data_IF_328389654545
#
_entry.id   IF_328389654545
#
_cell.length_a   1.000
_cell.length_b   1.000
_cell.length_c   1.000
_cell.angle_alpha   90.00
_cell.angle_beta   90.00
_cell.angle_gamma   90.00
#
_symmetry.space_group_name_H-M   'P 1'
#
loop_
_entity.id
_entity.type
_entity.pdbx_description
1 polymer ?
#
# COMPACT_ATOMS: atom_id res chain seq x y z
N UNK A 1 -33.40 -2.26 -27.35
CA UNK A 1 -33.28 -1.26 -26.12
C UNK A 1 -32.24 -2.15 -24.88
N UNK A 2 -30.66 -2.15 -25.88
CA UNK A 2 -30.19 -2.95 -24.57
C UNK A 2 -29.53 -1.78 -23.37
N UNK A 3 -30.43 -2.71 -22.39
CA UNK A 3 -29.75 -1.65 -21.05
C UNK A 3 -28.47 -2.30 -20.92
N UNK A 4 -27.30 -1.54 -21.18
CA UNK A 4 -26.05 -1.65 -20.82
C UNK A 4 -25.96 -1.31 -19.02
N UNK A 5 -25.81 -2.95 -18.58
CA UNK A 5 -25.49 -2.72 -17.36
C UNK A 5 -24.18 -3.12 -17.37
N UNK A 6 -23.68 -1.38 -17.06
CA UNK A 6 -21.89 -0.98 -16.70
C UNK A 6 -21.85 -1.82 -15.35
N UNK A 7 -20.72 -2.35 -15.27
CA UNK A 7 -20.60 -3.17 -14.14
C UNK A 7 -20.27 -2.23 -13.08
N UNK A 8 -21.14 -2.95 -12.23
CA UNK A 8 -22.03 -1.63 -10.58
C UNK A 8 -20.18 -1.86 -10.27
N UNK A 9 -19.54 -0.46 -10.90
CA UNK A 9 -18.43 0.06 -10.25
C UNK A 9 -18.17 0.03 -8.51
N UNK A 10 -17.45 -0.20 -7.40
CA UNK A 10 -16.83 -0.10 -6.65
C UNK A 10 -17.23 0.83 -5.72
N UNK A 11 -17.97 1.34 -5.03
CA UNK A 11 -18.51 2.39 -4.11
C UNK A 11 -16.85 2.69 -3.03
N UNK A 12 -16.63 3.60 -3.29
CA UNK A 12 -15.57 3.43 -1.89
C UNK A 12 -15.98 3.32 -0.46
N UNK A 13 -17.42 3.73 -0.50
CA UNK A 13 -17.85 3.03 0.99
C UNK A 13 -17.71 1.51 1.03
N UNK A 14 -17.97 0.88 -0.05
CA UNK A 14 -17.96 -0.63 -0.51
C UNK A 14 -16.71 -0.62 -0.52
N UNK A 15 -15.69 -0.39 -1.19
CA UNK A 15 -14.23 -0.72 -0.89
C UNK A 15 -13.56 -0.81 0.87
N UNK A 16 -14.44 0.41 1.08
CA UNK A 16 -13.83 0.50 3.13
C UNK A 16 -14.62 -0.76 4.13
N UNK A 17 -15.68 -0.82 3.55
CA UNK A 17 -16.74 -2.18 4.79
C UNK A 17 -15.89 -3.11 4.30
N UNK A 18 -15.27 -3.56 2.62
CA UNK A 18 -14.66 -4.55 2.04
C UNK A 18 -13.08 -5.28 3.09
N UNK A 19 -12.33 -3.64 2.92
CA UNK A 19 -11.30 -3.92 3.54
C UNK A 19 -11.27 -3.97 5.23
N UNK A 20 -12.32 -3.78 6.09
CA UNK A 20 -12.75 -3.85 7.08
C UNK A 20 -13.14 -4.77 7.68
N UNK A 21 -13.73 -5.77 6.77
CA UNK A 21 -14.44 -7.07 6.55
C UNK A 21 -13.04 -8.37 6.18
N UNK A 22 -12.16 -7.69 5.79
CA UNK A 22 -10.59 -8.50 5.45
C UNK A 22 -10.26 -8.72 6.91
N UNK A 23 -10.28 -7.58 7.60
CA UNK A 23 -9.14 -7.23 8.84
C UNK A 23 -10.01 -8.36 10.00
N UNK A 24 -11.59 -8.36 9.98
CA UNK A 24 -11.73 -8.72 10.93
C UNK A 24 -11.78 -10.98 10.52
N UNK A 25 -12.12 -10.97 9.17
CA UNK A 25 -12.63 -12.44 8.94
C UNK A 25 -11.31 -12.69 8.23
N UNK A 26 -10.11 -13.29 9.01
CA UNK A 26 -8.99 -13.82 8.97
C UNK A 26 -9.03 -14.95 8.13
N UNK A 27 -8.25 -15.78 7.32
CA UNK A 27 -8.25 -16.91 5.89
C UNK A 27 -9.02 -17.95 6.51
N UNK A 28 -8.56 -18.19 7.45
CA UNK A 28 -9.21 -19.42 8.87
C UNK A 28 -10.47 -19.42 9.07
N UNK A 29 -10.97 -18.40 8.96
CA UNK A 29 -12.46 -17.87 8.91
C UNK A 29 -13.11 -18.73 8.08
N UNK A 30 -14.45 -20.18 8.63
CA UNK A 30 -15.66 -20.48 7.46
C UNK A 30 -16.47 -19.80 6.90
N UNK A 31 -16.41 -20.10 5.86
CA UNK A 31 -17.48 -19.02 5.10
C UNK A 31 -17.11 -18.03 4.87
N UNK A 32 -15.68 -17.04 4.92
CA UNK A 32 -15.23 -16.13 5.20
C UNK A 32 -15.57 -15.32 4.24
N UNK A 33 -15.97 -15.60 2.69
CA UNK A 33 -16.56 -14.63 1.79
C UNK A 33 -18.45 -14.32 1.82
N UNK A 34 -18.75 -15.14 2.22
CA UNK A 34 -20.03 -15.11 2.80
C UNK A 34 -20.30 -13.82 4.20
N UNK A 35 -19.93 -13.96 4.70
CA UNK A 35 -19.27 -13.29 6.27
C UNK A 35 -19.45 -11.88 5.54
N UNK A 36 -18.52 -11.76 4.86
CA UNK A 36 -17.47 -10.29 4.08
C UNK A 36 -18.85 -10.09 2.82
N UNK A 37 -19.59 -10.76 2.15
CA UNK A 37 -20.70 -10.29 1.16
C UNK A 37 -22.26 -9.59 2.42
N UNK A 38 -21.94 -10.41 3.55
CA UNK A 38 -23.40 -9.78 4.06
C UNK A 38 -23.04 -8.47 4.58
N UNK A 39 -21.48 -8.03 5.26
CA UNK A 39 -20.53 -6.87 6.04
C UNK A 39 -20.98 -5.85 4.72
N UNK A 40 -20.97 -6.10 3.60
CA UNK A 40 -20.50 -5.26 2.67
C UNK A 40 -21.55 -4.61 1.79
N UNK A 41 -22.55 -5.67 1.84
CA UNK A 41 -24.22 -5.74 1.50
C UNK A 41 -24.26 -5.52 0.09
N UNK A 42 -25.20 -5.94 -0.16
CA UNK A 42 -25.94 -6.21 -2.04
C UNK A 42 -24.53 -6.03 -2.45
N UNK A 43 -23.96 -7.25 -2.21
CA UNK A 43 -22.53 -7.91 -3.04
C UNK A 43 -22.94 -9.69 -2.93
N UNK A 44 -22.46 -9.74 -3.89
CA UNK A 44 -22.48 -11.87 -3.41
C UNK A 44 -21.52 -12.22 -3.18
N UNK A 45 -21.37 -13.44 -2.77
CA UNK A 45 -19.91 -13.84 -2.57
C UNK A 45 -18.66 -14.12 -4.04
N UNK A 46 -19.37 -14.27 -5.40
CA UNK A 46 -18.36 -14.55 -5.75
C UNK A 46 -18.20 -13.05 -6.77
N UNK A 47 -18.56 -12.40 -6.25
CA UNK A 47 -18.38 -10.76 -6.42
C UNK A 47 -17.29 -10.02 -5.35
N UNK A 48 -17.37 -10.73 -4.21
CA UNK A 48 -16.73 -10.49 -3.28
C UNK A 48 -14.94 -11.00 -3.60
N UNK A 49 -14.86 -12.30 -3.67
CA UNK A 49 -13.81 -13.37 -4.06
C UNK A 49 -13.35 -12.32 -5.45
N UNK A 50 -13.91 -12.28 -6.66
CA UNK A 50 -13.33 -11.41 -7.86
C UNK A 50 -12.66 -10.21 -7.38
N UNK A 51 -13.22 -9.50 -6.11
CA UNK A 51 -12.84 -8.17 -5.77
C UNK A 51 -11.21 -8.30 -5.42
N UNK A 52 -11.73 -9.50 -4.60
CA UNK A 52 -10.19 -9.91 -3.22
C UNK A 52 -9.16 -10.18 -4.51
N UNK A 53 -9.49 -10.98 -5.65
CA UNK A 53 -8.62 -11.43 -6.54
C UNK A 53 -7.72 -10.53 -7.32
N UNK A 54 -8.75 -8.87 -7.68
CA UNK A 54 -7.83 -7.78 -8.19
C UNK A 54 -6.87 -7.53 -7.09
N UNK A 55 -7.45 -7.31 -5.49
CA UNK A 55 -6.31 -6.72 -4.78
C UNK A 55 -5.32 -7.31 -4.82
N UNK A 56 -4.65 -8.60 -4.34
CA UNK A 56 -3.90 -9.49 -4.53
C UNK A 56 -2.62 -9.32 -5.80
N UNK A 57 -3.74 -9.39 -7.08
CA UNK A 57 -3.22 -9.20 -8.04
C UNK A 57 -2.61 -7.66 -8.38
N UNK A 58 -2.75 -6.86 -7.50
CA UNK A 58 -2.64 -5.07 -7.34
C UNK A 58 -1.23 -4.93 -6.65
N UNK A 59 -1.33 -5.83 -5.28
CA UNK A 59 -0.16 -6.01 -4.59
C UNK A 59 0.63 -6.67 -5.35
N UNK A 60 0.59 -7.55 -5.47
CA UNK A 60 1.58 -8.95 -6.65
C UNK A 60 2.24 -7.40 -7.11
N UNK A 61 1.55 -6.61 -8.43
CA UNK A 61 2.22 -5.53 -9.34
C UNK A 61 3.17 -4.73 -8.25
N UNK A 62 2.58 -4.37 -6.89
CA UNK A 62 3.64 -3.60 -6.47
C UNK A 62 4.57 -3.80 -5.66
N UNK A 63 4.72 -5.29 -5.39
CA UNK A 63 6.03 -6.11 -4.58
C UNK A 63 6.93 -6.55 -5.63
N UNK A 64 6.50 -6.42 -7.07
CA UNK A 64 7.64 -7.06 -8.51
C UNK A 64 7.66 -5.83 -8.95
N UNK A 65 7.77 -4.61 -8.65
CA UNK A 65 8.44 -3.38 -8.76
C UNK A 65 7.68 -2.85 -10.50
N UNK A 66 6.33 -3.45 -10.89
CA UNK A 66 6.15 -3.70 -12.29
C UNK A 66 4.92 -1.86 -11.91
N UNK A 67 4.84 -1.45 -10.82
CA UNK A 67 4.35 -0.17 -10.74
C UNK A 67 5.30 0.73 -10.79
N UNK A 68 5.40 2.29 -11.84
CA UNK A 68 6.80 2.77 -11.68
C UNK A 68 6.59 3.74 -10.88
N UNK A 69 7.42 3.87 -9.93
CA UNK A 69 7.55 5.35 -8.82
C UNK A 69 7.35 6.41 -9.27
N UNK A 70 6.24 7.11 -8.47
CA UNK A 70 5.84 8.38 -8.90
C UNK A 70 7.53 9.16 -8.73
N UNK A 71 7.80 10.37 -9.87
CA UNK A 71 8.78 10.83 -10.01
C UNK A 71 8.43 11.95 -8.77
N UNK A 72 8.98 11.75 -7.95
CA UNK A 72 9.10 12.24 -6.36
C UNK A 72 10.44 13.27 -6.89
N UNK A 73 9.76 14.30 -7.19
CA UNK A 73 10.83 15.94 -7.18
C UNK A 73 11.59 15.57 -6.52
N UNK A 74 12.95 15.06 -6.23
CA UNK A 74 13.94 15.59 -5.24
C UNK A 74 14.66 16.79 -4.90
N UNK A 75 13.33 17.47 -5.02
CA UNK A 75 14.04 19.28 -4.40
C UNK A 75 14.34 18.84 -2.84
N UNK A 76 15.75 17.74 -2.80
CA UNK A 76 16.51 18.78 -1.86
C UNK A 76 17.28 17.64 -0.70
N UNK A 77 16.31 16.34 -1.00
CA UNK A 77 17.02 15.45 0.81
C UNK A 77 18.35 14.78 0.27
N UNK A 78 18.82 14.32 -0.70
CA UNK A 78 19.87 14.05 -1.18
C UNK A 78 20.77 14.88 -0.43
N UNK A 79 20.76 16.31 -0.95
CA UNK A 79 21.98 16.89 -0.49
C UNK A 79 22.32 17.68 1.27
N UNK A 80 21.04 17.65 1.91
CA UNK A 80 21.11 17.87 3.10
C UNK A 80 21.65 16.71 3.90
N UNK A 81 21.37 15.42 3.70
CA UNK A 81 22.08 14.35 4.02
C UNK A 81 23.43 13.93 4.24
N UNK A 82 24.22 14.16 2.85
CA UNK A 82 25.24 14.01 2.60
C UNK A 82 26.24 15.71 3.22
N UNK A 83 25.70 16.28 3.26
CA UNK A 83 26.60 17.74 3.76
C UNK A 83 26.41 17.44 5.69
N UNK A 84 25.39 16.76 6.03
CA UNK A 84 25.21 15.83 7.50
C UNK A 84 26.19 15.63 7.83
N UNK A 85 26.42 14.19 6.79
CA UNK A 85 27.87 13.17 6.81
C UNK A 85 28.92 13.71 6.93
N UNK A 86 29.42 14.91 5.56
CA UNK A 86 30.42 15.48 5.61
C UNK A 86 30.70 16.14 6.12
N UNK A 87 29.67 16.92 7.04
CA UNK A 87 29.79 17.17 8.67
C UNK A 87 30.80 16.65 9.87
N UNK A 88 29.84 15.45 9.69
CA UNK A 88 30.11 14.62 11.31
C UNK A 88 31.74 13.60 11.01
N UNK A 89 32.25 13.83 9.88
CA UNK A 89 33.31 13.09 9.67
C UNK A 89 34.70 14.39 9.99
N UNK A 90 34.20 15.82 9.61
CA UNK A 90 35.05 16.69 9.95
C UNK A 90 35.21 17.38 11.26
N UNK A 91 33.79 16.56 12.29
CA UNK A 91 34.23 17.00 13.84
C UNK A 91 34.92 15.57 14.29
N UNK A 92 34.62 15.08 13.22
CA UNK A 92 35.60 12.86 13.68
C UNK A 92 37.07 13.61 14.11
N UNK A 93 37.54 14.16 12.78
CA UNK A 93 38.57 14.52 12.38
C UNK A 93 39.50 15.25 13.35
N UNK A 94 38.67 16.16 13.58
CA UNK A 94 39.24 17.61 14.60
C UNK A 94 39.45 16.87 15.44
N UNK A 95 38.72 15.90 16.15
CA UNK A 95 38.42 15.41 17.61
C UNK A 95 40.05 14.42 17.96
N UNK A 96 40.23 13.76 16.45
CA UNK A 96 41.54 13.15 16.70
C UNK A 96 42.50 13.42 16.70
N UNK A 97 43.15 14.82 16.06
CA UNK A 97 44.03 15.52 16.34
C UNK A 97 44.22 16.25 17.28
N UNK A 98 43.20 16.56 17.89
CA UNK A 98 43.25 17.21 19.09
C UNK A 98 43.84 16.31 20.19
N UNK A 99 43.59 15.17 20.32
CA UNK A 99 43.86 13.87 21.34
C UNK A 99 45.55 13.49 20.77
N UNK A 100 46.27 14.28 19.78
CA UNK A 100 47.63 13.63 19.20
C UNK A 100 48.54 15.03 19.66
N UNK A 101 48.25 15.81 20.34
CA UNK A 101 48.60 17.09 20.69
C UNK A 101 48.84 17.00 22.47
#
# INVERSE_FOLDING_TARGET
>A
MASGSFPKAWSAEKNKLFEDALAIYDKDTPDRWQKIAKVVGGTTEEEVKKKYEILLHDVYRIESDKVPLPNYKDEGICRELQLMTNKEEEIRLKQLKLSEE
#
